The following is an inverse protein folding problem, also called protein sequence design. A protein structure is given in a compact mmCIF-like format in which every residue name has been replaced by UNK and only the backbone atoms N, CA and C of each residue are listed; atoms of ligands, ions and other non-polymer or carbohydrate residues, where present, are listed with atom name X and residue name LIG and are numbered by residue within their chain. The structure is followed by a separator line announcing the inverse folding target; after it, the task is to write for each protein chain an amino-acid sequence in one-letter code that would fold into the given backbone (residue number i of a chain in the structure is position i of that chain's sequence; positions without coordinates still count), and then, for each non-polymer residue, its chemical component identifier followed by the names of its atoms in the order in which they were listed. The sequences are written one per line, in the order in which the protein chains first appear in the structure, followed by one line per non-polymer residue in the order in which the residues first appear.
data_IF_256590072166
#
_entry.id   IF_256590072166
#
_cell.length_a   1.000
_cell.length_b   1.000
_cell.length_c   1.000
_cell.angle_alpha   90.00
_cell.angle_beta   90.00
_cell.angle_gamma   90.00
#
_symmetry.space_group_name_H-M   'P 1'
#
loop_
_entity.id
_entity.type
_entity.pdbx_description
1 polymer ?
#
# COMPACT_ATOMS: atom_id res chain seq x y z
N UNK A 1 -27.87 45.10 -8.19
CA UNK A 1 -27.64 44.10 -7.26
C UNK A 1 -28.08 43.69 -8.40
N UNK A 2 -27.18 42.01 -8.67
CA UNK A 2 -27.93 41.42 -9.90
C UNK A 2 -28.76 39.94 -9.10
N UNK A 3 -29.95 39.75 -9.39
CA UNK A 3 -31.17 39.02 -8.75
C UNK A 3 -30.38 37.69 -8.68
N UNK A 4 -30.56 36.57 -7.81
CA UNK A 4 -30.44 34.54 -8.29
C UNK A 4 -29.20 34.23 -8.76
N UNK A 5 -28.00 34.23 -8.77
CA UNK A 5 -26.79 33.70 -8.36
C UNK A 5 -27.05 32.50 -7.93
N UNK A 6 -28.29 31.48 -8.02
CA UNK A 6 -28.20 30.11 -7.49
C UNK A 6 -27.21 29.04 -7.80
N UNK A 7 -26.04 29.15 -6.61
CA UNK A 7 -24.80 28.08 -6.94
C UNK A 7 -25.59 26.92 -6.69
N UNK A 8 -25.89 25.90 -8.16
CA UNK A 8 -25.80 24.51 -7.93
C UNK A 8 -24.62 23.32 -7.78
N UNK A 9 -24.31 23.69 -6.49
CA UNK A 9 -23.29 22.63 -6.03
C UNK A 9 -23.62 21.21 -6.81
N UNK A 10 -23.48 20.24 -7.70
CA UNK A 10 -23.29 18.74 -6.80
C UNK A 10 -22.17 17.91 -7.02
N UNK A 11 -22.52 17.70 -5.90
CA UNK A 11 -21.38 16.57 -5.36
C UNK A 11 -21.80 15.33 -5.61
N UNK A 12 -21.10 14.66 -6.47
CA UNK A 12 -21.10 13.42 -6.54
C UNK A 12 -20.29 12.89 -6.21
N UNK A 13 -20.26 12.04 -4.76
CA UNK A 13 -19.30 10.89 -4.14
C UNK A 13 -20.20 9.57 -4.80
N UNK A 14 -18.83 8.86 -5.53
CA UNK A 14 -19.24 7.92 -5.61
C UNK A 14 -18.00 6.35 -5.21
N UNK A 15 -18.73 5.49 -4.05
CA UNK A 15 -17.78 5.01 -3.54
C UNK A 15 -17.13 3.99 -4.39
N UNK A 16 -15.81 4.13 -4.21
CA UNK A 16 -15.20 2.86 -5.19
C UNK A 16 -15.31 1.47 -4.65
N UNK A 17 -15.79 1.26 -3.43
CA UNK A 17 -16.05 -0.24 -2.72
C UNK A 17 -17.22 -0.11 -1.84
N UNK A 18 -18.38 -0.30 -3.10
CA UNK A 18 -19.40 -0.65 -2.67
C UNK A 18 -20.39 -0.18 -1.49
N UNK A 19 -21.28 0.11 -1.59
CA UNK A 19 -22.50 -0.05 -0.01
C UNK A 19 -22.37 1.28 1.00
N UNK A 20 -21.23 2.42 0.90
CA UNK A 20 -21.20 3.37 1.07
C UNK A 20 -22.42 4.30 1.41
N UNK A 21 -23.11 4.37 2.40
CA UNK A 21 -24.45 5.53 2.04
C UNK A 21 -23.93 6.35 1.35
N UNK A 22 -24.82 7.17 0.27
CA UNK A 22 -24.55 8.30 0.15
C UNK A 22 -24.66 9.74 1.20
N UNK A 23 -23.03 10.34 0.41
CA UNK A 23 -22.69 11.23 1.61
C UNK A 23 -24.08 12.38 1.88
N UNK A 24 -24.48 12.25 3.52
CA UNK A 24 -25.39 13.14 3.99
C UNK A 24 -25.08 14.80 4.08
N UNK A 25 -25.56 15.41 3.15
CA UNK A 25 -25.46 17.06 2.98
C UNK A 25 -25.93 17.39 3.75
N UNK A 26 -25.31 18.63 4.78
CA UNK A 26 -26.11 19.15 5.41
C UNK A 26 -26.30 20.80 5.09
N UNK A 27 -27.02 21.04 4.91
CA UNK A 27 -27.36 22.60 4.62
C UNK A 27 -26.98 23.78 6.07
N UNK A 28 -26.14 24.21 6.24
CA UNK A 28 -26.02 25.12 7.22
C UNK A 28 -25.85 26.59 7.19
N UNK A 29 -26.64 27.23 7.13
CA UNK A 29 -26.06 28.67 7.13
C UNK A 29 -25.69 29.10 5.52
N UNK A 30 -25.06 29.41 5.08
CA UNK A 30 -24.50 29.95 4.00
C UNK A 30 -23.65 28.37 3.12
N UNK A 31 -23.37 27.23 4.07
CA UNK A 31 -22.56 26.58 3.97
C UNK A 31 -23.12 25.14 3.37
N UNK A 32 -22.43 24.37 3.11
CA UNK A 32 -22.92 22.69 3.23
C UNK A 32 -21.71 22.07 3.41
N UNK A 33 -22.11 21.12 4.45
CA UNK A 33 -21.79 20.49 5.49
C UNK A 33 -21.87 18.76 5.10
N UNK A 34 -20.39 17.94 4.87
CA UNK A 34 -20.24 16.70 5.09
C UNK A 34 -19.72 16.29 6.06
N UNK A 35 -20.57 15.43 6.84
CA UNK A 35 -20.31 14.27 7.78
C UNK A 35 -19.36 13.36 6.99
N UNK A 36 -17.76 13.70 7.31
CA UNK A 36 -16.75 12.98 7.05
C UNK A 36 -16.56 11.25 8.29
N UNK A 37 -16.90 11.80 9.48
CA UNK A 37 -17.31 10.54 10.85
C UNK A 37 -17.81 9.53 9.64
N UNK A 38 -18.90 9.83 8.85
CA UNK A 38 -19.87 8.61 8.43
C UNK A 38 -19.32 7.96 7.66
N UNK A 39 -18.19 9.02 7.17
CA UNK A 39 -17.21 8.20 5.61
C UNK A 39 -15.84 7.89 6.06
N UNK A 40 -15.65 7.25 6.98
CA UNK A 40 -14.32 6.97 7.92
C UNK A 40 -13.84 5.80 7.81
N UNK A 41 -12.46 5.70 6.63
CA UNK A 41 -12.33 4.58 5.84
C UNK A 41 -12.38 4.66 4.22
N UNK A 42 -12.92 5.21 3.72
CA UNK A 42 -13.65 5.80 2.71
C UNK A 42 -12.97 6.56 1.66
N UNK A 43 -12.17 6.29 0.52
CA UNK A 43 -11.90 7.25 -0.48
C UNK A 43 -12.66 7.55 -1.09
N UNK A 44 -12.80 9.30 -0.54
CA UNK A 44 -13.79 10.25 -1.10
C UNK A 44 -13.26 10.88 -2.75
N UNK A 45 -13.98 10.76 -3.51
CA UNK A 45 -13.49 11.26 -4.73
C UNK A 45 -14.80 12.81 -4.75
N UNK A 46 -14.16 14.07 -4.39
CA UNK A 46 -15.35 15.01 -4.77
C UNK A 46 -15.29 15.77 -5.79
N UNK A 47 -15.99 15.80 -6.75
CA UNK A 47 -16.22 16.69 -8.13
C UNK A 47 -16.87 17.98 -7.67
N UNK A 48 -16.49 19.03 -7.71
CA UNK A 48 -17.25 20.25 -7.42
C UNK A 48 -16.99 20.77 -8.64
N UNK A 49 -18.71 21.23 -9.27
CA UNK A 49 -18.98 21.59 -10.27
C UNK A 49 -19.07 23.43 -10.53
N UNK A 50 -18.60 24.32 -10.82
CA UNK A 50 -18.75 25.51 -10.25
C UNK A 50 -19.38 26.46 -11.73
N UNK A 51 -20.22 26.90 -11.70
CA UNK A 51 -20.59 28.00 -12.95
C UNK A 51 -19.53 29.03 -13.30
N UNK A 52 -19.73 29.05 -14.44
CA UNK A 52 -19.09 30.84 -14.90
C UNK A 52 -19.54 31.63 -14.42
N UNK A 53 -18.58 32.64 -13.46
CA UNK A 53 -18.76 33.93 -13.11
C UNK A 53 -19.08 33.81 -11.77
N UNK A 54 -19.13 32.36 -10.79
CA UNK A 54 -19.16 31.95 -9.56
C UNK A 54 -17.93 31.72 -8.73
N UNK A 55 -17.80 32.84 -7.58
CA UNK A 55 -16.24 32.94 -6.55
C UNK A 55 -17.37 31.50 -5.40
N UNK A 56 -16.04 30.77 -5.34
CA UNK A 56 -16.47 30.06 -4.37
C UNK A 56 -14.97 29.65 -3.15
N UNK A 57 -15.37 29.36 -2.10
CA UNK A 57 -14.23 29.41 -1.24
C UNK A 57 -14.49 28.13 -0.45
N UNK A 58 -13.28 27.07 0.03
CA UNK A 58 -12.94 26.05 0.47
C UNK A 58 -12.81 26.92 2.34
N UNK A 59 -13.92 27.03 3.31
CA UNK A 59 -13.15 27.47 4.26
C UNK A 59 -12.94 26.68 5.49
N UNK A 60 -11.54 26.84 6.20
CA UNK A 60 -11.13 25.74 7.15
C UNK A 60 -11.64 25.62 8.03
N UNK A 61 -12.26 26.89 8.57
CA UNK A 61 -13.05 26.81 9.76
C UNK A 61 -14.12 25.50 9.65
N UNK A 62 -14.45 25.33 8.13
CA UNK A 62 -15.75 24.56 8.24
C UNK A 62 -15.24 22.92 8.73
N UNK A 63 -14.22 22.56 9.01
CA UNK A 63 -13.73 21.50 9.36
C UNK A 63 -14.11 21.71 10.96
N UNK A 64 -14.91 21.15 11.63
CA UNK A 64 -15.39 21.14 13.08
C UNK A 64 -15.31 19.60 13.43
N UNK A 65 -14.45 19.19 14.17
CA UNK A 65 -14.46 18.29 15.07
C UNK A 65 -12.84 17.99 15.81
N UNK A 66 -12.33 16.89 15.91
CA UNK A 66 -11.07 16.37 16.09
C UNK A 66 -9.94 16.37 14.62
N UNK A 67 -10.37 17.35 14.09
CA UNK A 67 -9.68 17.71 13.03
C UNK A 67 -8.07 16.70 12.51
N UNK A 68 -8.13 15.80 11.30
CA UNK A 68 -7.64 15.71 10.33
C UNK A 68 -6.18 17.01 10.18
N UNK A 69 -5.34 17.27 10.58
CA UNK A 69 -4.65 18.49 10.31
C UNK A 69 -4.17 18.19 8.82
N UNK A 70 -5.18 19.01 8.16
CA UNK A 70 -5.03 19.01 6.65
C UNK A 70 -4.56 19.87 5.88
N UNK A 71 -3.17 20.57 5.57
CA UNK A 71 -2.35 21.40 4.59
C UNK A 71 -2.76 21.74 3.34
N UNK A 72 -4.00 22.52 3.36
CA UNK A 72 -4.42 22.78 1.94
C UNK A 72 -3.59 23.61 1.25
N UNK A 73 -3.14 22.87 -0.41
CA UNK A 73 -2.21 23.41 -1.54
C UNK A 73 -3.21 24.22 -1.98
N UNK A 74 -3.53 25.17 -2.32
CA UNK A 74 -4.29 25.91 -3.81
C UNK A 74 -3.52 26.29 -4.70
N UNK A 75 -3.76 25.67 -6.10
CA UNK A 75 -3.31 26.29 -7.42
C UNK A 75 -4.24 25.87 -8.35
N UNK A 76 -5.01 26.46 -8.85
CA UNK A 76 -5.99 26.46 -9.22
C UNK A 76 -5.58 25.72 -10.98
N UNK A 77 -6.43 25.09 -11.16
CA UNK A 77 -7.67 24.68 -11.37
C UNK A 77 -7.63 23.71 -9.94
N UNK A 78 -6.38 23.33 -8.83
CA UNK A 78 -6.33 22.15 -8.49
C UNK A 78 -6.54 22.82 -6.75
N UNK A 79 -7.38 21.85 -6.37
CA UNK A 79 -7.00 21.84 -4.97
C UNK A 79 -6.39 20.60 -3.70
N UNK A 80 -5.20 20.50 -3.03
CA UNK A 80 -4.38 19.47 -2.72
C UNK A 80 -4.80 19.51 -1.35
N UNK A 81 -5.00 18.78 -0.46
CA UNK A 81 -5.51 18.31 0.49
C UNK A 81 -4.16 17.39 1.16
N UNK A 82 -3.24 18.14 1.99
CA UNK A 82 -2.35 17.06 2.70
C UNK A 82 -2.20 16.85 3.72
N UNK A 83 -2.49 15.22 4.23
CA UNK A 83 -2.70 14.53 5.51
C UNK A 83 -1.70 14.95 6.34
N UNK A 84 -1.71 15.42 7.51
CA UNK A 84 -0.42 15.59 8.52
C UNK A 84 -0.44 14.48 9.16
N UNK A 85 -1.94 13.80 9.10
CA UNK A 85 -1.94 12.36 10.01
C UNK A 85 -1.37 11.30 9.33
N UNK A 86 -0.83 11.27 7.91
CA UNK A 86 -0.33 10.04 7.55
C UNK A 86 0.36 9.40 7.72
N UNK A 87 0.75 8.18 7.83
CA UNK A 87 1.95 7.73 8.35
C UNK A 87 2.86 7.53 7.14
N UNK A 88 4.51 7.97 7.11
CA UNK A 88 5.20 7.81 6.30
C UNK A 88 4.89 6.53 5.66
N UNK A 89 5.22 5.85 4.29
CA UNK A 89 5.13 4.66 3.51
C UNK A 89 6.15 3.45 4.38
N UNK A 90 7.18 3.94 4.97
CA UNK A 90 7.96 3.06 5.59
C UNK A 90 8.66 4.07 6.99
N UNK A 91 8.35 3.29 8.24
CA UNK A 91 8.47 3.64 9.62
C UNK A 91 8.73 2.62 10.49
N UNK A 92 9.56 2.74 11.71
CA UNK A 92 10.04 1.95 12.70
C UNK A 92 9.09 2.23 13.53
N UNK A 93 7.98 0.91 14.06
CA UNK A 93 7.32 1.30 15.16
C UNK A 93 7.67 0.22 16.56
N UNK A 94 7.84 1.24 17.83
CA UNK A 94 8.60 0.56 18.82
C UNK A 94 7.86 -0.47 19.82
N UNK A 95 6.75 -0.74 19.76
CA UNK A 95 6.36 -1.46 20.24
C UNK A 95 5.06 -2.45 18.96
N UNK A 96 5.24 -3.66 19.31
CA UNK A 96 4.64 -4.59 18.72
C UNK A 96 3.88 -5.83 19.21
N UNK A 97 2.71 -5.80 18.52
CA UNK A 97 1.67 -7.10 19.60
C UNK A 97 1.33 -8.42 18.35
N UNK A 98 1.32 -9.16 18.95
CA UNK A 98 1.61 -10.43 18.21
C UNK A 98 -0.35 -10.74 18.67
N UNK A 99 -0.90 -10.93 17.09
CA UNK A 99 -2.00 -11.38 17.03
C UNK A 99 -2.59 -12.31 15.81
N UNK A 100 -3.02 -13.34 16.60
CA UNK A 100 -3.39 -14.90 15.91
C UNK A 100 -4.30 -13.75 14.78
N UNK A 101 -3.77 -14.71 13.30
CA UNK A 101 -4.06 -14.53 11.62
C UNK A 101 -6.14 -14.50 11.57
N UNK A 102 -6.36 -15.24 12.27
CA UNK A 102 -7.67 -15.82 11.94
C UNK A 102 -8.58 -14.62 13.25
N UNK A 103 -7.95 -13.99 14.10
CA UNK A 103 -8.52 -12.85 14.58
C UNK A 103 -8.38 -11.54 14.52
N UNK A 104 -7.52 -11.35 13.61
CA UNK A 104 -6.81 -9.84 12.92
C UNK A 104 -7.67 -9.14 12.30
N UNK A 105 -8.14 -9.32 11.71
CA UNK A 105 -9.62 -8.90 10.93
C UNK A 105 -10.27 -8.58 11.52
N UNK A 106 -11.25 -9.49 12.69
CA UNK A 106 -11.89 -9.10 13.54
C UNK A 106 -11.93 -7.80 14.87
N UNK A 107 -10.25 -8.11 15.46
CA UNK A 107 -9.77 -6.68 16.31
C UNK A 107 -9.52 -5.79 15.20
N UNK A 108 -8.84 -5.57 14.31
CA UNK A 108 -8.88 -4.61 13.26
C UNK A 108 -10.09 -3.36 13.30
N UNK A 109 -11.26 -4.33 13.28
CA UNK A 109 -12.68 -3.59 13.00
C UNK A 109 -12.99 -3.05 14.11
N UNK A 110 -12.71 -3.50 15.39
CA UNK A 110 -13.30 -3.57 16.74
C UNK A 110 -12.65 -2.37 17.23
N UNK A 111 -10.88 -2.70 17.17
CA UNK A 111 -10.32 -1.63 18.39
C UNK A 111 -9.68 -0.54 17.64
N UNK A 112 -9.17 -0.89 16.09
CA UNK A 112 -8.81 0.46 15.39
C UNK A 112 -7.69 1.00 15.82
N UNK A 113 -6.64 -0.14 16.28
CA UNK A 113 -5.15 0.50 16.99
C UNK A 113 -4.78 1.60 16.00
N UNK A 114 -3.47 2.48 17.27
CA UNK A 114 -3.53 3.67 16.10
C UNK A 114 -2.05 2.78 15.76
N UNK A 115 -1.43 3.22 14.59
CA UNK A 115 -0.32 2.35 14.09
C UNK A 115 0.85 3.18 14.43
N UNK A 116 1.34 4.38 15.00
CA UNK A 116 2.31 5.49 15.60
C UNK A 116 2.13 4.59 17.15
N UNK A 117 1.51 3.94 17.62
CA UNK A 117 1.45 3.36 18.73
C UNK A 117 1.92 1.93 19.26
N UNK A 118 0.74 1.02 18.24
CA UNK A 118 1.04 -0.08 18.52
C UNK A 118 1.30 -0.92 16.82
N UNK A 119 1.93 -1.88 16.36
CA UNK A 119 1.85 -2.59 15.56
C UNK A 119 1.11 -3.66 15.29
N UNK A 120 0.28 -4.57 14.75
CA UNK A 120 -0.17 -5.77 15.06
C UNK A 120 0.62 -6.54 14.00
N UNK A 121 1.04 -7.31 14.52
CA UNK A 121 2.08 -8.54 13.66
C UNK A 121 1.40 -10.03 13.96
N UNK A 122 1.50 -10.96 12.75
CA UNK A 122 1.14 -12.03 12.69
C UNK A 122 1.73 -12.88 11.95
N UNK A 123 1.54 -14.38 12.29
CA UNK A 123 2.84 -15.18 11.35
C UNK A 123 3.87 -16.20 12.13
N UNK A 124 4.74 -17.04 10.77
CA UNK A 124 5.59 -17.88 12.44
C UNK A 124 7.09 -17.30 12.83
N UNK A 125 7.21 -15.73 12.22
CA UNK A 125 8.40 -14.75 12.65
C UNK A 125 7.81 -14.03 13.40
N UNK A 126 6.11 -13.76 13.91
CA UNK A 126 5.87 -12.65 14.44
C UNK A 126 6.23 -12.70 16.22
N UNK A 127 6.53 -11.85 16.60
CA UNK A 127 7.26 -11.10 17.92
C UNK A 127 6.63 -10.34 18.50
N UNK A 128 6.61 -9.99 20.25
CA UNK A 128 6.24 -8.91 20.87
C UNK A 128 7.49 -8.20 20.93
N UNK A 129 7.02 -6.87 20.73
CA UNK A 129 8.18 -5.86 21.32
C UNK A 129 7.90 -4.57 21.80
N UNK A 130 8.39 -4.00 23.11
CA UNK A 130 8.27 -3.40 23.71
C UNK A 130 9.19 -2.39 24.48
N UNK A 131 9.87 -1.62 23.52
CA UNK A 131 11.05 -0.58 23.72
C UNK A 131 10.42 0.51 24.23
N UNK A 132 10.81 0.65 25.58
CA UNK A 132 10.46 1.86 26.56
C UNK A 132 11.54 3.15 25.96
N UNK A 133 11.09 4.13 25.65
CA UNK A 133 11.63 5.44 25.31
C UNK A 133 12.56 5.59 24.19
N UNK A 134 12.11 5.34 23.34
CA UNK A 134 12.86 5.06 22.08
C UNK A 134 13.49 6.00 21.53
N UNK A 135 14.65 6.09 20.80
CA UNK A 135 15.65 7.46 20.47
C UNK A 135 14.47 7.84 19.16
N UNK A 136 15.03 9.32 18.96
CA UNK A 136 14.06 9.73 17.95
C UNK A 136 15.30 9.26 16.54
N UNK A 137 14.53 8.22 15.67
CA UNK A 137 15.04 7.93 14.29
C UNK A 137 15.58 9.20 13.50
N UNK A 138 16.17 8.65 12.52
CA UNK A 138 16.23 9.55 11.11
C UNK A 138 15.62 9.11 10.39
N UNK A 139 15.43 10.07 9.25
CA UNK A 139 14.70 10.05 8.59
C UNK A 139 14.67 8.39 7.80
N UNK A 140 13.49 8.09 7.35
CA UNK A 140 13.25 6.89 6.29
C UNK A 140 13.53 6.77 5.27
N UNK A 141 14.44 6.96 3.86
CA UNK A 141 14.00 7.09 2.65
C UNK A 141 13.67 5.28 2.23
N UNK A 142 13.06 5.56 1.44
CA UNK A 142 12.29 4.66 0.76
C UNK A 142 12.81 4.69 -0.95
N UNK A 143 13.12 4.44 -1.38
CA UNK A 143 13.59 4.21 -2.87
C UNK A 143 13.14 2.74 -4.07
N UNK A 144 13.04 2.83 -5.36
CA UNK A 144 12.88 1.63 -6.43
C UNK A 144 13.69 1.34 -7.07
N UNK A 145 14.95 1.01 -6.78
CA UNK A 145 15.79 0.68 -8.18
C UNK A 145 15.50 -0.07 -9.40
N UNK A 146 14.29 -1.02 -9.42
CA UNK A 146 13.59 -2.13 -10.21
C UNK A 146 12.46 -1.86 -9.61
N UNK A 147 11.57 -2.61 -10.19
CA UNK A 147 10.19 -2.72 -10.28
C UNK A 147 9.77 -3.72 -9.29
N UNK A 148 10.78 -5.04 -9.24
CA UNK A 148 10.74 -6.18 -7.89
C UNK A 148 11.84 -5.67 -6.73
N UNK A 149 12.31 -4.46 -6.71
CA UNK A 149 13.27 -4.40 -5.62
C UNK A 149 12.66 -3.41 -4.94
N UNK A 150 12.34 -3.33 -3.68
CA UNK A 150 12.64 -2.16 -2.99
C UNK A 150 13.34 -2.20 -1.89
N UNK A 151 14.62 -0.47 -1.73
CA UNK A 151 15.22 -0.11 -0.65
C UNK A 151 14.71 0.39 0.06
N UNK A 152 15.07 0.54 1.25
CA UNK A 152 14.83 1.31 2.72
C UNK A 152 15.87 1.92 3.44
N UNK A 153 16.37 3.11 3.35
CA UNK A 153 17.51 3.62 4.17
C UNK A 153 17.17 3.94 5.27
N UNK A 154 17.42 3.57 6.71
CA UNK A 154 17.30 4.05 7.77
C UNK A 154 18.47 4.17 8.44
N UNK A 155 18.24 4.59 9.82
CA UNK A 155 19.12 4.56 10.85
C UNK A 155 18.67 3.89 12.30
N UNK A 156 18.33 2.74 12.51
CA UNK A 156 17.92 2.03 13.68
C UNK A 156 18.55 2.45 14.86
N UNK A 157 18.06 2.20 16.01
CA UNK A 157 18.44 3.46 17.06
C UNK A 157 18.05 2.38 18.60
N UNK A 158 18.97 1.19 18.40
CA UNK A 158 17.24 0.39 19.44
C UNK A 158 17.10 -0.71 18.69
N UNK A 159 16.23 -1.65 18.86
CA UNK A 159 15.60 -2.72 18.31
C UNK A 159 14.21 -1.97 18.14
N UNK A 160 13.62 -2.37 16.89
CA UNK A 160 12.55 -1.96 16.07
C UNK A 160 11.92 -2.90 14.97
N UNK A 161 10.43 -2.54 14.87
CA UNK A 161 9.91 -2.91 13.71
C UNK A 161 9.94 -2.05 12.15
N UNK A 162 10.48 -2.11 11.00
CA UNK A 162 10.64 -2.00 9.86
C UNK A 162 9.31 -1.98 9.89
N UNK A 163 8.18 -1.03 9.55
CA UNK A 163 6.49 -1.50 8.80
C UNK A 163 7.20 -0.52 7.29
N UNK A 164 6.54 -0.96 6.62
CA UNK A 164 6.42 -0.45 4.92
C UNK A 164 4.79 -1.17 4.47
N UNK A 165 4.31 0.05 3.91
CA UNK A 165 2.69 0.01 4.00
C UNK A 165 2.80 -0.10 2.42
N UNK A 166 3.19 -1.37 1.99
CA UNK A 166 3.01 -2.03 1.32
C UNK A 166 2.62 -3.68 0.82
N UNK A 167 1.80 -4.28 0.17
CA UNK A 167 1.21 -5.60 0.10
C UNK A 167 2.02 -6.56 0.85
N UNK A 168 1.99 -7.28 1.56
CA UNK A 168 2.25 -8.63 2.45
C UNK A 168 2.64 -9.70 0.89
N UNK A 169 3.37 -10.39 0.88
CA UNK A 169 3.56 -11.67 -0.11
C UNK A 169 4.50 -12.52 0.34
N UNK A 170 4.33 -14.11 0.64
CA UNK A 170 5.60 -14.82 1.10
C UNK A 170 6.65 -14.30 0.29
N UNK A 171 6.55 -14.36 -1.30
CA UNK A 171 7.64 -14.04 -2.36
C UNK A 171 8.37 -13.00 -2.08
N UNK A 172 8.46 -11.76 -1.61
CA UNK A 172 9.43 -10.75 -0.58
C UNK A 172 10.49 -11.74 -0.14
N UNK A 173 11.59 -11.20 -0.75
CA UNK A 173 12.51 -11.99 0.54
C UNK A 173 13.59 -10.41 0.90
N UNK A 174 13.97 -10.43 2.26
CA UNK A 174 14.71 -9.58 2.86
C UNK A 174 15.87 -9.61 3.07
N UNK A 175 16.95 -8.51 2.94
CA UNK A 175 18.57 -8.47 3.63
C UNK A 175 18.17 -7.71 4.31
N UNK A 176 18.93 -7.47 5.68
CA UNK A 176 19.02 -6.16 6.13
C UNK A 176 20.64 -5.98 6.45
N UNK A 177 20.96 -4.88 5.97
CA UNK A 177 22.45 -4.72 6.00
C UNK A 177 23.36 -6.38 4.89
N UNK A 178 22.87 -6.45 4.26
CA UNK A 178 23.26 -7.33 3.37
C UNK A 178 22.97 -9.17 3.78
N UNK A 179 22.54 -9.39 4.76
CA UNK A 179 22.41 -10.58 5.60
C UNK A 179 20.69 -11.09 5.55
N UNK A 180 20.06 -12.09 5.52
CA UNK A 180 18.83 -12.53 5.46
C UNK A 180 18.24 -12.28 6.70
N UNK A 181 16.46 -11.37 6.35
CA UNK A 181 16.22 -11.71 7.70
C UNK A 181 14.56 -12.24 7.34
N UNK A 182 14.07 -12.69 8.72
CA UNK A 182 12.68 -12.84 7.94
C UNK A 182 11.60 -11.74 8.03
N UNK A 183 10.42 -11.74 7.01
CA UNK A 183 9.69 -11.10 7.27
C UNK A 183 8.29 -11.43 7.66
N UNK A 184 7.58 -10.26 8.05
CA UNK A 184 6.23 -10.28 8.97
C UNK A 184 5.05 -9.23 8.51
N UNK A 185 3.88 -10.41 8.66
CA UNK A 185 2.65 -9.57 8.14
C UNK A 185 2.25 -8.73 9.44
N UNK A 186 2.14 -7.24 8.59
CA UNK A 186 1.89 -6.29 10.05
C UNK A 186 0.77 -6.10 9.30
N UNK A 187 -0.69 -6.10 10.57
CA UNK A 187 -2.18 -5.34 10.37
C UNK A 187 -2.65 -6.46 9.46
N UNK A 188 -2.28 -7.50 8.62
CA UNK A 188 -2.66 -8.61 7.90
C UNK A 188 -2.36 -8.32 6.67
N UNK A 189 -1.82 -6.84 6.16
CA UNK A 189 -1.97 -6.76 4.90
C UNK A 189 -0.07 -6.03 4.18
N UNK A 190 0.50 -5.45 5.45
CA UNK A 190 1.56 -4.89 5.06
C UNK A 190 2.81 -5.51 5.68
N UNK A 191 4.27 -5.09 5.29
CA UNK A 191 5.24 -5.74 5.46
C UNK A 191 6.41 -5.42 6.45
N UNK A 192 6.54 -6.36 7.28
CA UNK A 192 7.36 -5.86 8.61
C UNK A 192 8.45 -6.33 8.30
N UNK A 193 9.44 -6.04 9.39
CA UNK A 193 11.09 -6.34 9.14
C UNK A 193 11.58 -6.03 10.78
N UNK A 194 12.09 -7.13 11.81
CA UNK A 194 12.41 -6.68 13.30
C UNK A 194 13.97 -6.16 12.40
N UNK A 195 14.51 -5.08 12.82
CA UNK A 195 15.74 -4.64 12.93
C UNK A 195 16.58 -4.25 14.54
N UNK A 196 17.74 -4.31 14.03
CA UNK A 196 18.58 -3.78 15.81
C UNK A 196 19.22 -2.35 15.39
N UNK A 197 19.66 -2.39 17.05
CA UNK A 197 20.78 -0.92 16.79
C UNK A 197 21.73 -1.26 15.61
N UNK A 198 21.94 -0.05 15.22
CA UNK A 198 23.15 0.20 13.76
C UNK A 198 22.39 -0.59 12.48
N UNK A 199 21.42 -1.09 12.49
CA UNK A 199 20.61 -1.13 11.40
C UNK A 199 20.84 -0.24 10.41
N UNK A 200 21.10 -0.13 9.16
CA UNK A 200 20.89 1.16 8.28
C UNK A 200 20.27 0.91 7.09
N UNK A 201 19.87 -0.24 6.43
CA UNK A 201 19.57 -0.66 4.93
C UNK A 201 19.18 -2.13 4.86
N UNK A 202 17.71 -2.09 4.56
CA UNK A 202 16.89 -2.86 4.28
C UNK A 202 16.77 -3.44 2.43
N UNK A 203 17.08 -4.38 2.02
CA UNK A 203 16.44 -4.65 0.52
C UNK A 203 15.27 -5.66 0.94
N UNK A 204 14.48 -5.39 0.03
CA UNK A 204 12.93 -6.39 -0.45
C UNK A 204 13.40 -6.59 -1.74
N UNK A 205 13.47 -7.82 -2.27
CA UNK A 205 13.49 -8.50 -3.35
C UNK A 205 11.95 -9.36 -3.83
N UNK A 206 11.29 -9.41 -4.96
CA UNK A 206 10.51 -10.47 -4.89
C UNK A 206 10.45 -11.30 -5.75
N UNK A 207 10.75 -12.82 -5.00
CA UNK A 207 11.52 -13.46 -5.54
C UNK A 207 10.48 -14.74 -4.90
N UNK A 208 9.34 -14.93 -5.56
CA UNK A 208 8.30 -16.57 -5.60
C UNK A 208 8.98 -17.73 -5.61
N UNK A 209 8.77 -18.70 -5.10
CA UNK A 209 9.31 -19.86 -4.81
C UNK A 209 8.82 -20.51 -6.28
N UNK A 210 7.73 -20.41 -6.63
CA UNK A 210 6.93 -20.28 -8.11
C UNK A 210 7.66 -20.19 -9.51
N UNK A 211 8.77 -19.31 -9.07
CA UNK A 211 9.46 -18.93 -10.16
C UNK A 211 10.49 -20.44 -10.63
N UNK A 212 10.91 -21.00 -9.98
CA UNK A 212 11.32 -22.32 -10.68
C UNK A 212 10.58 -23.15 -11.04
N UNK A 213 9.77 -23.65 -10.50
CA UNK A 213 8.71 -24.18 -10.86
C UNK A 213 8.09 -23.87 -12.37
N UNK A 214 7.81 -22.50 -12.54
CA UNK A 214 7.82 -22.29 -14.39
C UNK A 214 8.44 -22.83 -14.98
N UNK A 215 9.94 -22.38 -14.31
CA UNK A 215 11.57 -22.93 -15.76
C UNK A 215 11.39 -23.99 -15.53
N UNK A 216 11.29 -24.73 -14.39
CA UNK A 216 11.35 -26.67 -14.71
C UNK A 216 10.19 -27.08 -15.80
N UNK A 217 8.76 -26.32 -16.07
CA UNK A 217 7.82 -26.72 -16.90
C UNK A 217 8.45 -26.07 -18.19
N UNK A 218 9.02 -24.89 -18.25
CA UNK A 218 8.79 -24.02 -19.75
C UNK A 218 10.16 -25.25 -20.32
N UNK A 219 11.10 -25.45 -19.13
CA UNK A 219 12.33 -26.07 -19.95
C UNK A 219 11.99 -27.85 -20.95
N UNK A 220 11.30 -28.09 -19.60
CA UNK A 220 10.19 -29.76 -20.09
C UNK A 220 9.85 -29.59 -21.36
N UNK A 221 8.96 -28.38 -21.49
CA UNK A 221 7.99 -28.71 -22.51
C UNK A 221 8.88 -27.71 -24.13
N UNK A 222 9.61 -26.56 -23.51
CA UNK A 222 10.50 -26.79 -24.93
C UNK A 222 11.10 -28.24 -25.50
N UNK A 223 11.78 -28.85 -24.56
CA UNK A 223 12.54 -30.04 -24.94
C UNK A 223 11.62 -31.07 -25.43
N UNK A 224 10.03 -31.22 -25.02
CA UNK A 224 9.82 -32.48 -25.48
C UNK A 224 8.95 -31.27 -27.08
N UNK A 225 9.10 -30.05 -27.26
CA UNK A 225 8.64 -30.39 -28.65
C UNK A 225 9.96 -29.93 -29.56
N UNK A 226 11.22 -29.69 -28.85
CA UNK A 226 12.21 -29.45 -29.60
C UNK A 226 12.39 -31.88 -30.30
N UNK A 227 12.46 -32.64 -29.14
CA UNK A 227 12.32 -33.57 -29.67
C UNK A 227 11.36 -34.00 -30.84
N UNK A 228 9.91 -33.87 -30.87
CA UNK A 228 9.31 -34.07 -31.66
C UNK A 228 9.71 -32.76 -33.19
N UNK A 229 9.94 -32.35 -32.85
CA UNK A 229 10.35 -31.12 -34.23
C UNK A 229 11.47 -31.87 -34.83
N UNK A 230 12.44 -33.03 -33.94
CA UNK A 230 13.67 -33.30 -35.13
C UNK A 230 13.17 -34.64 -35.67
N UNK A 231 12.14 -35.74 -34.17
CA UNK A 231 11.18 -36.42 -35.06
C UNK A 231 10.33 -36.26 -36.34
N UNK A 232 10.12 -35.25 -36.61
CA UNK A 232 9.45 -34.87 -37.95
C UNK A 232 10.49 -34.82 -39.22
N UNK A 233 11.26 -34.06 -38.78
CA UNK A 233 12.85 -33.79 -39.79
C UNK A 233 13.47 -35.31 -40.08
N UNK A 234 13.41 -36.07 -39.17
CA UNK A 234 13.88 -37.76 -39.28
C UNK A 234 13.49 -37.74 -40.49
N UNK A 235 11.59 -38.05 -39.82
CA UNK A 235 11.06 -38.99 -41.23
C UNK A 235 10.86 -38.49 -42.63
N UNK A 236 11.40 -37.24 -42.49
CA UNK A 236 11.07 -36.59 -43.82
C UNK A 236 12.34 -37.10 -44.61
N UNK A 237 13.60 -36.69 -43.86
CA UNK A 237 14.95 -37.03 -44.39
C UNK A 237 14.73 -38.55 -44.84
N UNK A 238 14.59 -39.61 -44.40
CA UNK A 238 14.22 -41.09 -44.63
C UNK A 238 13.23 -41.50 -45.46
N UNK A 239 12.62 -40.56 -46.07
CA UNK A 239 11.11 -40.65 -46.77
C UNK A 239 11.56 -40.29 -48.51
N UNK A 240 13.27 -39.38 -48.64
CA UNK A 240 13.45 -38.67 -49.56
C UNK A 240 14.67 -39.36 -50.06
N UNK A 241 14.91 -40.63 -49.80
CA UNK A 241 15.89 -41.42 -50.16
C UNK A 241 15.68 -42.10 -51.87
N UNK A 242 15.86 -41.83 -52.78
CA UNK A 242 15.21 -42.45 -53.98
C UNK A 242 15.59 -43.93 -54.05
N UNK A 243 14.63 -44.73 -55.30
CA UNK A 243 14.62 -46.01 -55.25
C UNK A 243 16.13 -46.46 -55.62
N UNK A 244 17.00 -47.14 -55.15
CA UNK A 244 17.85 -47.83 -55.78
C UNK A 244 17.56 -48.48 -57.03
N UNK A 245 18.03 -48.15 -58.28
CA UNK A 245 18.04 -48.89 -59.36
C UNK A 245 18.46 -50.23 -59.34
#
# INVERSE_FOLDING_TARGET
MPEDASLRLTIEAQPVLGTAPAPAWQRREDALWLDLEALRGETLYLELRVEEGSSWRLDEALLEGETPRFRIHQREPLVVAENLRAQPIAYIGHRARVVPEEELGTKLRAERPDPRREVWVSGEHARELDVRDPLPERAVRLHRPRADTLVVDFEARGPGLLVVLEPFDPGWKVRINGRHAPLVPVFGAFRGVYVADGDRRIVMQYRPDTWMLGLVISSVTAGAVLLWLLGILSRRAIRSAPPRA
#
